data_IF_891435081093
#
_entry.id   IF_891435081093
#
_cell.length_a   1.000
_cell.length_b   1.000
_cell.length_c   1.000
_cell.angle_alpha   90.00
_cell.angle_beta   90.00
_cell.angle_gamma   90.00
#
_symmetry.space_group_name_H-M   'P 1'
#
loop_
_entity.id
_entity.type
_entity.pdbx_description
1 polymer ?
#
# COMPACT_ATOMS: atom_id res chain seq x y z
N UNK A 1 -25.23 7.06 -5.18
CA UNK A 1 -23.55 7.05 -5.24
C UNK A 1 -23.25 7.57 -6.46
N UNK A 2 -22.20 8.25 -6.50
CA UNK A 2 -21.59 8.82 -8.15
C UNK A 2 -19.82 8.19 -8.35
N UNK A 3 -19.92 8.13 -9.21
CA UNK A 3 -19.12 7.52 -9.85
C UNK A 3 -17.51 8.24 -10.30
N UNK A 4 -16.50 7.97 -10.51
CA UNK A 4 -15.20 9.02 -10.73
C UNK A 4 -14.77 8.64 -12.28
N UNK A 5 -14.41 9.26 -13.18
CA UNK A 5 -14.62 9.10 -14.60
C UNK A 5 -12.44 9.10 -15.03
N UNK A 6 -12.30 7.36 -15.33
CA UNK A 6 -11.48 6.89 -15.98
C UNK A 6 -11.18 6.68 -17.66
N UNK A 7 -10.57 8.25 -18.19
CA UNK A 7 -10.98 7.96 -19.63
C UNK A 7 -9.38 7.61 -20.45
N UNK A 8 -9.58 6.41 -20.97
CA UNK A 8 -8.87 5.88 -22.62
C UNK A 8 -9.55 7.07 -23.83
N UNK A 9 -9.28 7.84 -24.08
CA UNK A 9 -8.98 8.54 -25.51
C UNK A 9 -9.92 8.78 -26.13
N UNK A 10 -11.14 8.50 -25.94
CA UNK A 10 -12.74 8.88 -26.24
C UNK A 10 -13.56 9.39 -25.34
N UNK A 11 -13.43 9.31 -23.82
CA UNK A 11 -14.75 9.20 -23.20
C UNK A 11 -14.52 9.50 -21.40
N UNK A 12 -15.34 10.36 -20.98
CA UNK A 12 -14.96 10.76 -19.00
C UNK A 12 -15.80 9.32 -18.38
N UNK A 13 -15.10 8.36 -18.01
CA UNK A 13 -15.70 7.47 -17.62
C UNK A 13 -15.99 6.98 -15.89
N UNK A 14 -17.02 6.97 -15.53
CA UNK A 14 -17.13 7.32 -13.93
C UNK A 14 -16.87 5.93 -13.11
N UNK A 15 -15.90 6.25 -12.28
CA UNK A 15 -14.90 5.19 -11.52
C UNK A 15 -15.59 5.46 -9.97
N UNK A 16 -17.06 4.21 -9.69
CA UNK A 16 -17.65 4.61 -8.17
C UNK A 16 -16.50 4.03 -7.09
N UNK A 17 -15.96 2.53 -7.28
CA UNK A 17 -15.49 1.68 -6.35
C UNK A 17 -14.05 1.14 -7.48
N UNK A 18 -13.13 1.41 -6.48
CA UNK A 18 -11.99 0.36 -6.62
C UNK A 18 -11.98 -0.50 -5.90
N UNK A 19 -11.84 -1.53 -5.92
CA UNK A 19 -12.20 -3.08 -5.50
C UNK A 19 -10.65 -3.77 -5.71
N UNK A 20 -9.82 -3.49 -4.62
CA UNK A 20 -8.79 -4.01 -4.42
C UNK A 20 -8.59 -5.44 -3.57
N UNK A 21 -7.47 -6.39 -4.21
CA UNK A 21 -7.81 -7.51 -3.36
C UNK A 21 -7.06 -7.16 -2.57
N UNK A 22 -7.24 -7.98 -1.30
CA UNK A 22 -6.28 -8.32 -0.03
C UNK A 22 -4.67 -8.80 -0.41
N UNK A 23 -4.39 -9.24 -1.84
CA UNK A 23 -3.33 -10.06 -1.66
C UNK A 23 -3.05 -9.87 -3.56
N UNK A 24 -2.04 -9.92 -3.87
CA UNK A 24 -1.23 -9.94 -5.09
C UNK A 24 -1.63 -11.04 -5.68
N UNK A 25 -1.79 -11.89 -7.05
CA UNK A 25 -2.26 -13.00 -7.75
C UNK A 25 -0.87 -12.92 -8.50
N UNK A 26 -0.22 -11.90 -9.32
CA UNK A 26 0.68 -11.87 -10.14
C UNK A 26 2.01 -11.71 -9.29
N UNK A 27 3.17 -12.34 -9.70
CA UNK A 27 4.25 -12.48 -9.68
C UNK A 27 4.92 -11.23 -10.46
N UNK A 28 4.71 -11.27 -11.53
CA UNK A 28 4.84 -10.39 -12.81
C UNK A 28 5.02 -8.81 -12.80
N UNK A 29 6.00 -7.96 -13.32
CA UNK A 29 5.45 -6.92 -12.95
C UNK A 29 4.37 -6.36 -14.06
N UNK A 30 3.56 -5.38 -13.92
CA UNK A 30 2.45 -4.78 -14.20
C UNK A 30 3.02 -4.44 -16.07
N UNK A 31 2.03 -4.52 -16.75
CA UNK A 31 2.59 -3.91 -18.15
C UNK A 31 3.01 -2.43 -18.39
N UNK A 32 3.24 -1.68 -19.18
CA UNK A 32 3.98 -1.17 -19.65
C UNK A 32 3.10 0.58 -19.81
N UNK A 33 3.93 1.54 -18.85
CA UNK A 33 3.04 2.21 -18.57
C UNK A 33 1.85 2.21 -17.56
N UNK A 34 2.17 1.57 -16.73
CA UNK A 34 1.35 0.94 -15.65
C UNK A 34 1.49 0.96 -14.24
N UNK A 35 0.81 1.40 -12.83
CA UNK A 35 0.31 1.01 -11.91
C UNK A 35 -0.15 0.02 -11.44
N UNK A 36 -0.04 -1.00 -10.43
CA UNK A 36 -0.92 -1.90 -10.08
C UNK A 36 -1.02 -1.78 -8.50
N UNK A 37 -1.96 -1.40 -7.91
CA UNK A 37 -2.47 -1.11 -6.55
C UNK A 37 -2.82 -2.45 -5.61
N UNK A 38 -1.91 -3.07 -4.27
CA UNK A 38 -2.61 -3.90 -3.81
C UNK A 38 -1.63 -3.71 -2.53
N UNK A 39 -2.61 -4.75 -1.69
CA UNK A 39 -3.01 -4.71 -0.20
C UNK A 39 -2.12 -5.51 0.50
N UNK A 40 -0.95 -5.54 1.29
CA UNK A 40 0.14 -6.18 2.30
C UNK A 40 -0.19 -6.65 3.85
N UNK A 41 -0.65 -7.18 4.06
CA UNK A 41 -1.15 -7.77 5.81
C UNK A 41 -2.46 -5.88 5.92
N UNK A 42 -3.26 -5.81 5.36
CA UNK A 42 -3.73 -4.72 5.28
C UNK A 42 -3.03 -2.52 5.36
N UNK A 43 -2.02 -3.11 4.48
CA UNK A 43 -1.59 -1.88 4.26
C UNK A 43 -1.22 -1.57 2.64
N UNK A 44 -1.47 -0.30 2.23
CA UNK A 44 -1.71 -0.33 0.49
C UNK A 44 -0.27 -0.33 -0.17
N UNK A 45 -0.01 -0.42 -0.72
CA UNK A 45 1.35 -0.69 -1.49
C UNK A 45 0.95 -0.23 -3.12
N UNK A 46 1.84 0.51 -4.01
CA UNK A 46 1.99 0.19 -5.43
C UNK A 46 2.74 -0.34 -6.05
N UNK A 47 2.99 -0.95 -7.35
CA UNK A 47 3.77 -1.67 -7.41
C UNK A 47 4.13 -0.82 -9.45
N UNK A 48 5.11 -0.07 -9.81
CA UNK A 48 5.22 0.08 -10.79
C UNK A 48 5.83 -0.97 -12.26
N UNK A 49 6.01 -0.62 -13.58
CA UNK A 49 6.35 -1.07 -14.56
C UNK A 49 7.32 -1.72 -14.76
N UNK A 50 8.41 -1.49 -13.72
CA UNK A 50 9.85 -1.76 -13.34
C UNK A 50 9.95 -2.60 -12.04
N UNK A 51 8.91 -2.99 -11.23
CA UNK A 51 8.41 -3.94 -10.66
C UNK A 51 8.62 -3.52 -9.40
N UNK A 52 8.92 -2.25 -8.77
CA UNK A 52 9.54 -1.61 -8.00
C UNK A 52 8.08 -1.13 -6.77
N UNK A 53 8.31 -1.86 -5.65
CA UNK A 53 7.01 -1.85 -4.63
C UNK A 53 7.51 -0.37 -3.84
N UNK A 54 6.45 0.66 -3.56
CA UNK A 54 6.16 1.57 -2.76
C UNK A 54 4.97 1.26 -1.68
N UNK A 55 5.14 1.33 -0.59
CA UNK A 55 3.99 2.01 0.77
C UNK A 55 3.34 3.05 0.17
N UNK A 56 1.75 2.89 0.41
CA UNK A 56 0.98 4.11 -0.03
C UNK A 56 0.40 4.34 1.27
N UNK A 57 0.83 5.72 1.98
CA UNK A 57 0.35 6.18 3.47
C UNK A 57 1.23 5.71 4.18
N UNK A 58 0.56 5.95 5.61
CA UNK A 58 1.27 5.28 6.61
C UNK A 58 0.11 5.12 7.81
N UNK A 59 0.01 3.76 8.47
CA UNK A 59 -1.31 3.36 8.31
C UNK A 59 -0.52 3.63 10.01
N UNK A 60 -2.27 3.95 10.74
CA UNK A 60 -1.89 4.01 12.15
C UNK A 60 -2.53 2.81 12.93
N UNK A 61 -1.63 2.45 14.06
CA UNK A 61 -1.65 1.09 14.33
C UNK A 61 -1.54 1.10 15.80
N UNK A 62 -2.10 0.20 17.17
CA UNK A 62 -1.58 0.00 17.95
C UNK A 62 -0.33 -0.48 18.06
N UNK A 63 0.89 -0.70 19.52
CA UNK A 63 1.83 -1.17 19.31
C UNK A 63 1.83 -2.90 19.20
N UNK A 64 0.57 -3.39 19.69
CA UNK A 64 0.48 -4.87 19.58
C UNK A 64 0.23 -4.98 17.80
N UNK A 65 -0.88 -4.54 17.47
CA UNK A 65 -0.79 -4.20 15.65
C UNK A 65 1.05 -4.41 15.38
N UNK A 66 1.22 -3.64 15.38
CA UNK A 66 3.02 -3.16 14.96
C UNK A 66 3.43 -4.46 14.87
N UNK A 67 3.73 -4.74 16.21
CA UNK A 67 4.66 -6.17 16.56
C UNK A 67 4.18 -7.44 15.56
N UNK A 68 2.80 -7.72 15.22
CA UNK A 68 2.20 -8.49 14.55
C UNK A 68 2.43 -8.53 12.64
N UNK A 69 3.32 -7.62 12.97
CA UNK A 69 3.51 -7.00 11.11
C UNK A 69 5.37 -7.67 10.65
N UNK A 70 5.06 -8.37 10.01
CA UNK A 70 6.73 -8.45 9.25
C UNK A 70 6.71 -8.16 7.94
N UNK A 71 6.37 -6.82 7.50
CA UNK A 71 6.68 -6.55 5.83
C UNK A 71 8.15 -5.89 6.42
N UNK A 72 9.19 -6.70 5.86
CA UNK A 72 10.38 -5.67 5.61
C UNK A 72 10.02 -4.27 4.45
N UNK A 73 10.68 -3.01 5.19
CA UNK A 73 10.84 -1.77 4.41
C UNK A 73 9.07 -1.35 4.82
N UNK A 74 8.17 -1.68 5.75
CA UNK A 74 7.33 -1.12 6.32
C UNK A 74 7.51 0.13 7.24
N UNK A 75 6.56 1.30 7.24
CA UNK A 75 6.60 2.17 7.93
C UNK A 75 4.95 2.42 8.72
N UNK A 76 4.97 2.46 9.72
CA UNK A 76 3.68 2.56 10.56
C UNK A 76 3.73 3.72 11.65
N UNK A 77 2.29 4.71 11.98
CA UNK A 77 2.64 5.05 12.92
C UNK A 77 1.90 4.63 14.32
N UNK A 78 2.62 4.27 15.71
CA UNK A 78 2.28 3.66 16.24
C UNK A 78 1.91 4.62 17.64
N UNK A 79 0.22 4.63 17.48
CA UNK A 79 -0.64 5.48 18.07
C UNK A 79 -0.27 5.33 20.29
N UNK A 80 -0.13 4.58 20.40
CA UNK A 80 0.24 4.23 21.65
C UNK A 80 1.68 4.77 22.27
N UNK A 81 2.54 4.71 21.42
CA UNK A 81 3.99 5.42 22.00
C UNK A 81 3.70 6.64 20.98
N UNK A 82 2.89 7.19 20.28
CA UNK A 82 2.74 8.21 19.34
C UNK A 82 4.09 8.65 18.00
N UNK A 83 4.69 8.07 17.82
CA UNK A 83 5.95 8.12 16.73
C UNK A 83 5.70 6.92 15.66
N UNK A 84 6.48 7.90 14.84
CA UNK A 84 6.77 6.66 13.57
C UNK A 84 7.55 5.14 13.83
N UNK A 85 7.54 4.13 13.13
CA UNK A 85 8.33 2.99 13.13
C UNK A 85 8.79 2.49 11.81
N UNK A 86 9.99 2.13 11.67
CA UNK A 86 10.40 1.47 10.37
C UNK A 86 10.52 -0.22 10.30
N UNK A 87 10.17 -0.96 10.16
CA UNK A 87 10.67 -2.54 9.86
C UNK A 87 11.81 -2.89 9.48
N UNK A 88 12.85 -3.03 9.32
CA UNK A 88 14.23 -3.76 9.14
C UNK A 88 14.68 -5.19 8.91
N UNK A 89 15.42 -5.86 8.50
CA UNK A 89 16.12 -6.91 8.62
C UNK A 89 16.40 -7.32 10.66
N UNK A 90 16.39 -6.42 11.34
CA UNK A 90 16.92 -6.22 12.72
C UNK A 90 15.90 -6.16 13.77
N UNK A 91 14.71 -5.77 13.10
CA UNK A 91 13.29 -5.81 13.45
C UNK A 91 12.71 -4.29 13.21
N UNK A 92 11.50 -4.22 14.35
CA UNK A 92 11.08 -2.63 14.28
C UNK A 92 11.82 -1.58 15.05
N UNK A 93 12.08 -0.24 14.44
CA UNK A 93 12.88 1.01 15.30
C UNK A 93 12.32 2.14 14.61
N UNK A 94 11.99 3.09 16.03
CA UNK A 94 11.42 4.19 15.80
C UNK A 94 12.15 5.42 14.87
N UNK A 95 11.32 6.14 13.97
CA UNK A 95 11.63 6.87 12.96
C UNK A 95 11.55 8.61 14.01
N UNK A 96 12.43 9.48 13.65
CA UNK A 96 12.51 10.58 14.35
C UNK A 96 11.03 10.74 14.99
#
# INVERSE_FOLDING_TARGET
MSFVKLQDGRGVYALDSLRLRNQREAVTAPQANTVELFMKSGILYQINENGVEQQIGIPVMTTAQRLTLDILGAIVYDKNLNKHFGYSSTGWQALY
#
